data_IF_369734845722
#
_entry.id   IF_369734845722
#
_cell.length_a   1.000
_cell.length_b   1.000
_cell.length_c   1.000
_cell.angle_alpha   90.00
_cell.angle_beta   90.00
_cell.angle_gamma   90.00
#
_symmetry.space_group_name_H-M   'P 1'
#
loop_
_entity.id
_entity.type
_entity.pdbx_description
1 polymer ?
#
# COMPACT_ATOMS: atom_id res chain seq x y z
N UNK A 1 -26.92 6.34 23.97
CA UNK A 1 -27.84 7.02 22.88
C UNK A 1 -27.13 8.09 22.25
N UNK A 2 -26.51 9.24 22.72
CA UNK A 2 -25.94 10.33 22.53
C UNK A 2 -24.78 10.09 21.31
N UNK A 3 -24.01 9.14 21.71
CA UNK A 3 -22.73 8.22 21.30
C UNK A 3 -22.77 8.10 20.05
N UNK A 4 -24.19 7.24 20.19
CA UNK A 4 -24.68 6.35 18.48
C UNK A 4 -25.06 7.63 17.46
N UNK A 5 -25.71 8.53 18.29
CA UNK A 5 -26.32 9.66 17.47
C UNK A 5 -24.83 10.64 16.66
N UNK A 6 -23.79 11.12 17.81
CA UNK A 6 -22.41 11.53 17.51
C UNK A 6 -21.80 10.94 16.00
N UNK A 7 -21.86 9.02 16.21
CA UNK A 7 -20.94 8.54 15.48
C UNK A 7 -21.72 8.91 13.85
N UNK A 8 -23.04 8.51 14.17
CA UNK A 8 -24.06 8.47 13.22
C UNK A 8 -23.77 9.80 12.17
N UNK A 9 -24.00 11.16 12.77
CA UNK A 9 -23.41 12.05 12.43
C UNK A 9 -22.39 12.29 11.50
N UNK A 10 -21.05 11.65 12.25
CA UNK A 10 -20.13 11.71 11.70
C UNK A 10 -19.06 11.12 10.00
N UNK A 11 -20.31 9.81 10.76
CA UNK A 11 -20.49 8.99 9.64
C UNK A 11 -21.11 9.60 8.34
N UNK A 12 -22.10 10.66 8.38
CA UNK A 12 -23.13 10.88 7.69
C UNK A 12 -21.96 11.74 6.76
N UNK A 13 -21.08 12.55 7.73
CA UNK A 13 -20.30 13.99 7.24
C UNK A 13 -19.26 13.42 5.98
N UNK A 14 -18.76 12.16 6.80
CA UNK A 14 -17.78 11.46 5.84
C UNK A 14 -18.26 11.44 4.47
N UNK A 15 -19.51 10.40 4.63
CA UNK A 15 -20.20 10.22 3.30
C UNK A 15 -20.81 11.17 2.18
N UNK A 16 -20.80 12.66 3.08
CA UNK A 16 -21.26 14.10 2.36
C UNK A 16 -20.00 14.19 1.66
N UNK A 17 -18.85 14.14 2.25
CA UNK A 17 -17.01 14.79 1.94
C UNK A 17 -16.82 13.75 0.86
N UNK A 18 -17.78 12.35 0.37
CA UNK A 18 -16.81 11.51 -0.77
C UNK A 18 -17.50 12.09 -1.93
N UNK A 19 -19.05 13.00 -1.72
CA UNK A 19 -19.17 13.65 -2.81
C UNK A 19 -18.36 14.88 -3.72
N UNK A 20 -17.43 14.92 -3.20
CA UNK A 20 -16.17 16.22 -3.47
C UNK A 20 -15.26 15.07 -4.31
N UNK A 21 -15.07 13.93 -4.85
CA UNK A 21 -14.59 13.19 -5.11
C UNK A 21 -15.00 13.21 -6.89
N UNK A 22 -13.99 12.99 -7.73
CA UNK A 22 -14.83 13.30 -9.02
C UNK A 22 -15.25 11.89 -9.37
N UNK A 23 -15.78 11.59 -10.53
CA UNK A 23 -17.05 10.41 -10.57
C UNK A 23 -15.74 8.82 -10.64
N UNK A 24 -14.81 9.41 -11.37
CA UNK A 24 -13.95 8.21 -11.36
C UNK A 24 -13.31 7.66 -10.11
N UNK A 25 -12.98 8.25 -9.26
CA UNK A 25 -12.52 8.14 -7.79
C UNK A 25 -13.63 7.64 -6.90
N UNK A 26 -14.68 8.01 -6.93
CA UNK A 26 -15.90 7.93 -6.55
C UNK A 26 -16.04 6.50 -6.46
N UNK A 27 -16.31 5.96 -7.76
CA UNK A 27 -16.77 4.48 -8.74
C UNK A 27 -15.47 3.74 -7.75
N UNK A 28 -14.36 4.25 -7.65
CA UNK A 28 -13.67 3.06 -7.42
C UNK A 28 -13.74 3.11 -5.91
N UNK A 29 -13.89 3.80 -5.03
CA UNK A 29 -14.39 3.49 -3.15
C UNK A 29 -15.37 2.60 -3.45
N UNK A 30 -16.52 3.00 -4.42
CA UNK A 30 -17.59 2.48 -4.67
C UNK A 30 -17.64 0.99 -4.93
N UNK A 31 -16.63 0.17 -5.85
CA UNK A 31 -15.62 -1.19 -5.55
C UNK A 31 -14.70 -1.31 -4.87
N UNK A 32 -14.74 -0.17 -3.79
CA UNK A 32 -13.57 -1.06 -2.88
C UNK A 32 -12.38 -1.13 -3.27
N UNK A 33 -12.15 -0.17 -4.09
CA UNK A 33 -10.22 -0.37 -4.82
C UNK A 33 -9.77 1.05 -3.75
N UNK A 34 -10.44 1.30 -3.40
CA UNK A 34 -9.96 2.28 -1.98
C UNK A 34 -10.96 2.20 -1.30
N UNK A 35 -10.25 1.73 0.08
CA UNK A 35 -10.57 2.19 1.63
C UNK A 35 -11.52 3.32 1.84
N UNK A 36 -12.49 3.34 2.65
CA UNK A 36 -13.43 4.75 2.83
C UNK A 36 -12.48 5.86 3.72
N UNK A 37 -11.80 5.06 4.36
CA UNK A 37 -10.98 6.22 5.21
C UNK A 37 -9.96 7.38 4.17
N UNK A 38 -8.92 6.31 3.50
CA UNK A 38 -8.28 7.26 2.57
C UNK A 38 -8.99 7.95 1.58
N UNK A 39 -10.00 7.38 1.09
CA UNK A 39 -10.84 8.41 0.38
C UNK A 39 -11.65 9.21 0.53
N UNK A 40 -11.90 9.22 2.05
CA UNK A 40 -12.00 10.74 2.50
C UNK A 40 -11.15 12.03 2.53
N UNK A 41 -9.75 11.84 3.09
CA UNK A 41 -8.79 12.60 2.98
C UNK A 41 -8.46 12.68 1.55
N UNK A 42 -8.40 11.89 0.65
CA UNK A 42 -8.49 12.61 -0.73
C UNK A 42 -9.23 13.57 -1.18
N UNK A 43 -10.62 13.45 -0.73
CA UNK A 43 -11.75 14.29 -0.92
C UNK A 43 -11.62 15.85 -0.59
N UNK A 44 -10.42 16.12 -0.11
CA UNK A 44 -9.94 17.38 0.09
C UNK A 44 -9.08 18.31 -0.94
N UNK A 45 -8.63 16.90 -1.61
CA UNK A 45 -7.88 17.57 -3.21
C UNK A 45 -9.05 18.33 -3.92
N UNK A 46 -8.17 19.23 -4.86
CA UNK A 46 -8.94 19.92 -5.69
C UNK A 46 -8.72 18.68 -7.02
N UNK A 47 -10.19 19.04 -7.87
CA UNK A 47 -10.82 18.17 -9.13
C UNK A 47 -9.35 17.85 -9.53
N UNK A 48 -8.31 19.06 -10.23
CA UNK A 48 -7.25 18.57 -10.70
C UNK A 48 -6.38 17.68 -10.33
N UNK A 49 -6.20 18.12 -8.68
CA UNK A 49 -5.00 17.07 -8.07
C UNK A 49 -5.74 15.89 -7.85
N UNK A 50 -7.27 15.42 -8.01
CA UNK A 50 -7.71 14.44 -7.97
C UNK A 50 -7.39 13.89 -9.51
N UNK A 51 -7.31 13.95 -10.30
CA UNK A 51 -6.45 13.49 -11.56
C UNK A 51 -5.16 13.13 -11.72
N UNK A 52 -4.79 13.78 -10.98
CA UNK A 52 -2.98 13.63 -10.97
C UNK A 52 -2.82 12.39 -10.14
N UNK A 53 -3.50 12.29 -9.01
CA UNK A 53 -3.91 11.20 -8.07
C UNK A 53 -4.23 9.69 -8.51
N UNK A 54 -5.26 10.00 -9.73
CA UNK A 54 -5.82 8.83 -10.57
C UNK A 54 -4.27 8.18 -11.51
N UNK A 55 -3.84 9.31 -12.24
CA UNK A 55 -2.64 9.11 -12.95
C UNK A 55 -1.14 7.97 -12.01
N UNK A 56 -0.91 8.76 -10.86
CA UNK A 56 0.06 8.47 -9.92
C UNK A 56 -0.43 6.92 -9.08
N UNK A 57 -1.65 6.36 -9.27
CA UNK A 57 -2.03 5.31 -9.20
C UNK A 57 -2.41 4.37 -9.90
N UNK A 58 -2.39 4.71 -11.03
CA UNK A 58 -2.17 3.42 -11.79
C UNK A 58 -0.56 3.10 -12.76
N UNK A 59 0.17 3.97 -12.35
CA UNK A 59 1.45 4.20 -12.68
C UNK A 59 1.88 3.14 -11.53
N UNK A 60 1.53 2.95 -10.40
CA UNK A 60 2.05 2.66 -9.10
C UNK A 60 1.54 0.84 -8.65
N UNK A 61 0.06 0.99 -9.20
CA UNK A 61 -0.66 0.00 -9.71
C UNK A 61 -0.77 -0.80 -7.99
N UNK A 62 -1.03 0.29 -7.42
CA UNK A 62 -1.67 0.23 -5.66
C UNK A 62 -2.68 0.91 -5.32
N UNK A 63 -3.50 1.08 -4.52
CA UNK A 63 -4.20 1.35 -3.59
C UNK A 63 -3.26 2.90 -2.20
N UNK A 64 -3.67 4.01 -1.80
CA UNK A 64 -3.05 4.11 -0.74
C UNK A 64 -3.77 4.11 0.34
N UNK A 65 -2.22 3.83 1.13
CA UNK A 65 -2.99 4.30 2.79
C UNK A 65 -3.70 5.47 3.37
N UNK A 66 -3.92 5.49 4.47
CA UNK A 66 -4.90 6.56 4.83
C UNK A 66 -3.44 7.63 5.16
N UNK A 67 -2.44 7.08 5.68
CA UNK A 67 -1.00 7.78 6.08
C UNK A 67 -0.91 7.93 5.11
N UNK A 68 -0.53 7.64 3.41
CA UNK A 68 0.04 7.90 2.13
C UNK A 68 -1.08 8.99 1.77
N UNK A 69 -2.52 9.07 1.80
CA UNK A 69 -3.69 10.00 1.74
C UNK A 69 -3.34 11.10 2.43
N UNK A 70 -3.26 11.01 3.89
CA UNK A 70 -2.95 12.34 4.53
C UNK A 70 -1.59 13.20 4.23
N UNK A 71 -0.36 12.29 3.86
CA UNK A 71 0.40 13.02 3.15
C UNK A 71 0.06 13.89 2.12
N UNK A 72 -0.62 13.40 1.13
CA UNK A 72 -0.50 13.93 -1.01
C UNK A 72 -2.11 15.32 0.29
N UNK A 73 -2.85 14.71 1.24
CA UNK A 73 -3.58 16.30 1.39
C UNK A 73 -3.05 17.61 2.45
N UNK A 74 -1.59 17.13 2.51
CA UNK A 74 -0.62 17.89 3.07
C UNK A 74 0.33 18.69 1.84
N UNK A 75 0.05 17.78 1.28
CA UNK A 75 1.19 18.68 -0.39
C UNK A 75 0.15 19.41 -0.94
N UNK A 76 -1.28 18.74 -0.97
CA UNK A 76 -1.95 19.84 -1.60
C UNK A 76 -2.59 21.70 -0.74
N UNK A 77 -2.28 21.19 0.85
CA UNK A 77 -2.67 22.66 1.23
C UNK A 77 -1.24 23.29 1.26
N UNK A 78 0.02 22.71 0.98
CA UNK A 78 1.56 23.12 1.28
C UNK A 78 1.35 23.72 -0.23
N UNK A 79 0.85 23.71 -1.36
CA UNK A 79 1.23 23.75 -3.08
C UNK A 79 1.83 22.79 -3.34
N UNK A 80 2.15 22.13 -2.76
CA UNK A 80 3.05 21.27 -3.64
C UNK A 80 2.82 19.59 -4.11
N UNK A 81 1.54 20.11 -4.59
CA UNK A 81 0.81 18.75 -4.96
C UNK A 81 1.51 18.81 -6.55
N UNK A 82 2.39 17.50 -7.01
CA UNK A 82 2.78 17.37 -8.46
C UNK A 82 2.95 15.77 -8.68
N UNK A 83 2.43 15.55 -9.77
CA UNK A 83 2.38 14.17 -10.18
C UNK A 83 4.11 13.43 -9.57
N UNK A 84 4.77 13.55 -9.40
CA UNK A 84 6.70 13.30 -9.44
C UNK A 84 6.45 13.22 -7.94
N UNK A 85 5.79 14.19 -6.79
CA UNK A 85 5.73 14.24 -5.34
C UNK A 85 4.51 13.25 -5.27
N UNK A 86 3.68 13.08 -6.02
CA UNK A 86 2.71 11.95 -5.39
C UNK A 86 2.50 10.73 -5.71
N UNK A 87 3.33 10.26 -7.12
CA UNK A 87 4.07 9.03 -7.65
C UNK A 87 5.10 8.51 -6.86
N UNK A 88 5.87 9.40 -6.15
CA UNK A 88 6.92 9.10 -4.98
C UNK A 88 6.60 8.74 -3.99
N UNK A 89 5.32 9.22 -2.70
CA UNK A 89 4.57 9.01 -1.95
C UNK A 89 3.73 7.58 -2.52
N UNK A 90 3.51 7.22 -3.51
CA UNK A 90 2.65 5.62 -4.08
C UNK A 90 3.49 4.89 -4.32
N UNK A 91 4.87 5.01 -4.91
CA UNK A 91 5.36 4.16 -5.19
C UNK A 91 6.77 3.63 -3.81
N UNK A 92 6.68 4.52 -2.67
CA UNK A 92 7.77 3.85 -1.35
C UNK A 92 7.17 2.62 -1.17
N UNK A 93 8.48 1.93 -0.47
CA UNK A 93 8.47 0.76 -0.28
C UNK A 93 8.42 0.74 1.50
N UNK A 94 7.56 0.42 2.21
CA UNK A 94 7.29 0.25 3.57
C UNK A 94 8.78 -0.01 3.99
N UNK A 95 9.62 0.60 4.96
CA UNK A 95 10.82 0.09 5.47
C UNK A 95 10.89 -1.89 5.95
N UNK A 96 10.08 -1.88 6.20
CA UNK A 96 9.41 -2.93 6.80
C UNK A 96 9.42 -4.68 5.82
N UNK A 97 8.55 -3.87 4.48
CA UNK A 97 8.88 -4.76 3.37
C UNK A 97 10.19 -5.02 2.69
N UNK A 98 10.64 -3.96 2.75
CA UNK A 98 12.26 -4.04 2.35
C UNK A 98 12.99 -5.48 3.43
N UNK A 99 12.78 -4.81 4.39
CA UNK A 99 13.51 -6.15 5.18
C UNK A 99 13.17 -7.42 5.27
N UNK A 100 11.59 -7.56 5.05
CA UNK A 100 10.91 -8.79 5.12
C UNK A 100 10.69 -9.69 4.06
N UNK A 101 11.58 -10.67 3.76
CA UNK A 101 10.31 -11.77 2.68
C UNK A 101 9.71 -12.88 3.66
N UNK A 102 8.58 -13.14 3.14
CA UNK A 102 7.40 -13.80 4.01
C UNK A 102 7.06 -15.10 3.06
N UNK A 103 7.13 -16.27 3.07
CA UNK A 103 6.64 -17.31 2.21
C UNK A 103 5.36 -18.07 3.78
N UNK A 104 4.55 -18.47 2.76
CA UNK A 104 2.99 -19.05 3.39
C UNK A 104 3.97 -19.98 3.57
N UNK A 105 3.33 -20.56 5.09
CA UNK A 105 3.73 -22.50 5.71
C UNK A 105 3.05 -23.29 4.89
N UNK A 106 2.14 -23.24 4.12
CA UNK A 106 1.82 -23.97 2.86
C UNK A 106 2.91 -24.37 2.02
N UNK A 107 3.25 -23.60 1.14
CA UNK A 107 4.19 -23.46 -0.01
C UNK A 107 5.88 -24.18 0.94
N UNK A 108 5.84 -23.30 1.87
CA UNK A 108 7.24 -24.46 2.55
C UNK A 108 7.35 -25.90 2.83
N UNK A 109 5.82 -26.54 3.50
CA UNK A 109 5.39 -27.71 4.18
C UNK A 109 5.48 -28.06 2.74
N UNK A 110 5.26 -27.96 1.65
CA UNK A 110 5.73 -28.76 0.00
C UNK A 110 7.09 -29.25 0.17
N UNK A 111 7.72 -28.73 0.64
CA UNK A 111 9.54 -28.99 0.48
C UNK A 111 10.52 -29.98 2.24
N UNK A 112 9.15 -29.02 3.10
CA UNK A 112 9.88 -29.33 4.51
C UNK A 112 9.55 -30.60 5.08
N UNK A 113 10.01 -31.45 5.80
CA UNK A 113 9.14 -32.32 6.60
C UNK A 113 8.03 -31.76 7.62
N UNK A 114 7.30 -32.37 7.92
CA UNK A 114 6.24 -32.06 9.23
C UNK A 114 6.92 -31.37 10.67
N UNK A 115 8.11 -32.62 10.48
CA UNK A 115 8.89 -32.79 11.62
C UNK A 115 9.49 -30.97 12.15
N UNK A 116 9.98 -30.39 10.62
CA UNK A 116 11.18 -29.08 10.90
C UNK A 116 10.37 -28.19 11.60
N UNK A 117 11.07 -27.53 12.48
CA UNK A 117 10.20 -26.07 12.98
C UNK A 117 11.10 -24.96 12.26
N UNK A 118 9.88 -24.04 12.71
CA UNK A 118 10.19 -22.92 11.51
C UNK A 118 12.01 -22.65 11.47
N UNK A 119 12.75 -22.35 12.48
CA UNK A 119 13.80 -22.80 12.68
C UNK A 119 14.75 -23.33 11.97
N UNK A 120 14.19 -24.45 11.66
CA UNK A 120 15.36 -25.29 10.89
C UNK A 120 15.19 -24.80 9.52
N UNK A 121 13.52 -24.95 8.85
CA UNK A 121 13.31 -24.59 7.73
C UNK A 121 14.37 -23.00 7.11
N UNK A 122 14.35 -22.34 8.23
CA UNK A 122 14.94 -20.99 8.02
C UNK A 122 16.27 -21.79 7.28
N UNK A 123 17.05 -21.97 8.75
CA UNK A 123 18.52 -22.30 8.26
C UNK A 123 18.66 -23.37 7.08
N UNK A 124 17.84 -24.02 6.79
CA UNK A 124 18.18 -24.83 5.55
C UNK A 124 17.85 -23.75 4.09
N UNK A 125 17.09 -23.01 4.34
CA UNK A 125 16.98 -22.12 3.11
C UNK A 125 18.06 -20.95 2.97
N UNK A 126 18.81 -20.27 4.06
CA UNK A 126 20.05 -19.67 4.52
C UNK A 126 20.90 -20.37 3.83
N UNK A 127 21.24 -21.86 3.90
CA UNK A 127 22.91 -22.58 3.59
C UNK A 127 22.45 -22.80 1.83
N UNK A 128 20.91 -22.99 1.65
CA UNK A 128 20.76 -23.00 -0.04
C UNK A 128 21.27 -21.97 -0.84
N UNK A 129 20.90 -20.80 -0.06
CA UNK A 129 20.93 -19.49 -0.67
C UNK A 129 22.82 -18.91 -0.57
N UNK A 130 23.35 -19.52 0.62
CA UNK A 130 25.03 -19.32 0.82
C UNK A 130 25.32 -20.21 -0.78
N UNK A 131 25.11 -21.52 -0.83
CA UNK A 131 25.93 -22.44 -2.24
C UNK A 131 25.09 -21.76 -3.51
N UNK A 132 24.16 -20.97 -3.36
CA UNK A 132 23.28 -20.15 -4.76
C UNK A 132 24.50 -19.35 -5.17
N UNK A 133 24.53 -18.42 -4.13
CA UNK A 133 25.66 -17.31 -4.06
C UNK A 133 26.91 -17.90 -4.84
N UNK A 134 27.51 -18.89 -4.00
CA UNK A 134 28.97 -19.24 -4.39
C UNK A 134 28.62 -19.76 -6.09
N UNK A 135 27.75 -20.21 -6.12
CA UNK A 135 27.76 -20.77 -7.98
C UNK A 135 27.72 -19.85 -8.89
N UNK A 136 26.66 -18.63 -8.52
CA UNK A 136 26.84 -17.54 -9.13
C UNK A 136 28.08 -16.47 -9.23
N UNK A 137 28.93 -16.45 -8.24
CA UNK A 137 30.01 -15.92 -8.54
C UNK A 137 30.75 -16.69 -9.34
N UNK A 138 31.09 -17.78 -8.97
CA UNK A 138 32.13 -18.42 -10.11
C UNK A 138 31.30 -18.30 -11.55
N UNK A 139 30.52 -18.18 -11.82
CA UNK A 139 29.90 -18.08 -13.03
C UNK A 139 30.13 -16.83 -13.59
N UNK A 140 30.08 -15.39 -12.41
CA UNK A 140 30.86 -14.08 -13.08
C UNK A 140 32.09 -14.14 -12.84
N UNK A 141 32.94 -14.93 -12.47
CA UNK A 141 34.11 -14.58 -12.13
C UNK A 141 35.16 -15.24 -13.37
N UNK A 142 34.13 -16.03 -14.34
CA UNK A 142 34.70 -16.31 -16.33
C UNK A 142 34.76 -14.88 -17.12
#
# INVERSE_FOLDING_TARGET
MADELGESRNQIQRFIRLTNLIPDLLEMVDQKQISFNPAVELSYLKPEEQEIFMEAMDLAQTAPSLSQAQRMKKLSQEGGFTLDAVREIMTEVKKGDLERVTFRNETLRKYFPKSYSTQQMQDTIIKLLEQWQKRKQRDQGR
#
